data_IF_581921331768
#
_entry.id   IF_581921331768
#
_cell.length_a   1.000
_cell.length_b   1.000
_cell.length_c   1.000
_cell.angle_alpha   90.00
_cell.angle_beta   90.00
_cell.angle_gamma   90.00
#
_symmetry.space_group_name_H-M   'P 1'
#
loop_
_entity.id
_entity.type
_entity.pdbx_description
1 polymer ?
#
# COMPACT_ATOMS: atom_id res chain seq x y z
N UNK A 1 -67.92 -5.71 26.58
CA UNK A 1 -67.77 -5.06 25.16
C UNK A 1 -66.63 -3.98 25.53
N UNK A 2 -65.61 -3.95 25.13
CA UNK A 2 -64.30 -3.19 24.98
C UNK A 2 -62.84 -3.28 26.05
N UNK A 3 -62.18 -3.91 25.40
CA UNK A 3 -60.56 -3.69 26.24
C UNK A 3 -59.07 -4.56 25.65
N UNK A 4 -59.76 -5.02 24.24
CA UNK A 4 -58.21 -6.21 23.61
C UNK A 4 -57.87 -5.09 22.12
N UNK A 5 -58.56 -4.06 22.07
CA UNK A 5 -58.40 -3.99 20.23
C UNK A 5 -57.46 -2.47 20.22
N UNK A 6 -57.29 -1.70 21.52
CA UNK A 6 -56.29 -0.66 21.88
C UNK A 6 -54.93 -1.27 21.90
N UNK A 7 -54.46 -2.43 22.73
CA UNK A 7 -53.02 -2.60 23.08
C UNK A 7 -52.36 -2.91 21.54
N UNK A 8 -52.98 -3.62 20.60
CA UNK A 8 -52.61 -3.95 19.23
C UNK A 8 -52.25 -2.60 18.44
N UNK A 9 -53.12 -1.73 18.78
CA UNK A 9 -53.03 -0.20 17.81
C UNK A 9 -51.68 0.45 18.68
N UNK A 10 -51.62 0.05 19.85
CA UNK A 10 -50.14 0.66 20.47
C UNK A 10 -48.78 0.41 20.19
N UNK A 11 -49.18 -1.36 20.27
CA UNK A 11 -47.69 -1.96 19.62
C UNK A 11 -47.65 -1.88 18.41
N UNK A 12 -48.69 -1.60 17.44
CA UNK A 12 -48.41 -1.59 16.20
C UNK A 12 -47.98 0.23 15.54
N UNK A 13 -48.27 0.95 16.26
CA UNK A 13 -47.84 2.28 16.42
C UNK A 13 -46.42 2.84 16.49
N UNK A 14 -46.00 2.07 17.89
CA UNK A 14 -44.59 2.25 18.55
C UNK A 14 -43.54 1.02 17.38
N UNK A 15 -44.04 -0.31 16.57
CA UNK A 15 -43.16 -0.60 15.58
C UNK A 15 -43.11 0.21 14.47
N UNK A 16 -44.22 0.53 14.17
CA UNK A 16 -44.04 1.40 12.73
C UNK A 16 -42.72 3.00 13.36
N UNK A 17 -43.06 3.44 14.08
CA UNK A 17 -42.22 4.26 14.68
C UNK A 17 -40.89 4.04 14.94
N UNK A 18 -40.39 2.84 15.52
CA UNK A 18 -38.94 2.11 15.40
C UNK A 18 -38.43 2.16 14.54
N UNK A 19 -39.60 1.51 12.92
CA UNK A 19 -38.78 1.66 11.61
C UNK A 19 -38.42 2.81 11.59
N UNK A 20 -39.76 3.59 11.11
CA UNK A 20 -39.24 4.66 10.55
C UNK A 20 -37.98 5.64 11.49
N UNK A 21 -38.00 5.45 12.86
CA UNK A 21 -36.44 6.18 13.29
C UNK A 21 -35.30 5.23 12.56
N UNK A 22 -35.67 3.64 12.61
CA UNK A 22 -34.33 3.34 12.07
C UNK A 22 -34.06 3.45 10.85
N UNK A 23 -34.96 3.62 9.60
CA UNK A 23 -34.67 4.11 8.64
C UNK A 23 -34.47 5.48 8.14
N UNK A 24 -35.03 6.80 9.32
CA UNK A 24 -34.40 7.82 8.55
C UNK A 24 -32.60 7.61 9.58
N UNK A 25 -32.48 7.19 10.52
CA UNK A 25 -30.90 6.84 10.59
C UNK A 25 -29.84 6.11 10.06
N UNK A 26 -30.51 5.22 9.23
CA UNK A 26 -29.82 4.73 7.60
C UNK A 26 -29.59 5.93 6.56
N UNK A 27 -30.82 6.59 6.65
CA UNK A 27 -30.43 7.83 5.50
C UNK A 27 -29.25 9.05 5.54
N UNK A 28 -29.59 9.24 6.99
CA UNK A 28 -28.51 10.22 7.53
C UNK A 28 -27.48 10.14 7.91
N UNK A 29 -27.04 8.48 7.72
CA UNK A 29 -25.73 8.22 8.05
C UNK A 29 -25.05 7.63 6.68
N UNK A 30 -26.15 7.43 5.47
CA UNK A 30 -25.75 7.44 4.26
C UNK A 30 -26.04 8.50 3.66
N UNK A 31 -26.04 9.78 3.72
CA UNK A 31 -25.98 10.59 3.61
C UNK A 31 -24.79 11.70 4.14
N UNK A 32 -24.34 11.45 5.33
CA UNK A 32 -23.23 11.76 5.93
C UNK A 32 -22.31 11.10 5.44
N UNK A 33 -22.07 10.23 5.21
CA UNK A 33 -20.68 9.24 4.63
C UNK A 33 -20.60 9.51 3.01
N UNK A 34 -21.74 10.07 2.21
CA UNK A 34 -21.35 10.16 0.71
C UNK A 34 -20.87 11.86 0.79
N UNK A 35 -21.36 12.88 1.86
CA UNK A 35 -21.11 13.87 1.90
C UNK A 35 -19.45 13.88 2.47
N UNK A 36 -18.83 13.36 3.50
CA UNK A 36 -17.54 13.06 3.85
C UNK A 36 -16.92 12.75 2.48
N UNK A 37 -17.36 11.88 1.82
CA UNK A 37 -16.67 11.20 0.72
C UNK A 37 -16.47 11.99 -0.72
N UNK A 38 -17.56 12.88 -1.02
CA UNK A 38 -17.23 14.32 -1.45
C UNK A 38 -16.33 15.28 -1.36
N UNK A 39 -16.69 15.63 -0.50
CA UNK A 39 -15.20 16.54 0.72
C UNK A 39 -14.09 15.85 0.56
N UNK A 40 -13.79 14.60 1.13
CA UNK A 40 -12.48 14.04 0.55
C UNK A 40 -11.74 13.99 -0.68
N UNK A 41 -12.46 13.70 -1.70
CA UNK A 41 -12.44 13.51 -2.98
C UNK A 41 -11.83 14.87 -3.44
N UNK A 42 -12.62 16.35 -2.87
CA UNK A 42 -11.95 17.31 -3.40
C UNK A 42 -10.27 17.92 -2.91
N UNK A 43 -10.39 17.49 -1.76
CA UNK A 43 -8.95 17.65 -1.35
C UNK A 43 -8.17 16.98 -1.33
N UNK A 44 -8.28 15.76 -2.02
CA UNK A 44 -7.12 15.42 -2.80
C UNK A 44 -6.79 15.71 -3.87
N UNK A 45 -7.72 16.26 -4.58
CA UNK A 45 -7.59 16.95 -5.69
C UNK A 45 -6.93 18.46 -5.38
N UNK A 46 -7.42 18.77 -4.80
CA UNK A 46 -6.93 20.45 -4.12
C UNK A 46 -5.03 19.38 -3.88
N UNK A 47 -4.49 18.94 -3.21
CA UNK A 47 -3.50 18.41 -2.95
C UNK A 47 -2.36 17.78 -3.90
N UNK A 48 -3.02 17.18 -4.95
CA UNK A 48 -2.76 17.55 -6.35
C UNK A 48 -2.23 18.07 -6.96
N UNK A 49 -2.89 19.42 -7.14
CA UNK A 49 -2.73 20.25 -7.76
C UNK A 49 -1.35 21.24 -7.12
N UNK A 50 -1.26 21.17 -5.49
CA UNK A 50 -0.78 22.13 -5.07
C UNK A 50 0.60 21.04 -4.53
N UNK A 51 0.63 19.89 -5.02
CA UNK A 51 1.92 19.37 -4.92
C UNK A 51 2.48 19.52 -6.84
N UNK A 52 1.80 19.38 -8.10
CA UNK A 52 2.12 20.05 -8.77
C UNK A 52 2.69 21.48 -9.14
N UNK A 53 1.78 22.20 -8.33
CA UNK A 53 2.66 23.54 -8.25
C UNK A 53 3.63 23.72 -7.26
N UNK A 54 4.01 23.14 -6.77
CA UNK A 54 5.27 23.05 -5.98
C UNK A 54 6.54 22.08 -6.60
N UNK A 55 6.26 21.51 -7.72
CA UNK A 55 7.17 19.93 -8.41
C UNK A 55 7.43 21.48 -9.54
N UNK A 56 8.90 21.74 -9.79
CA UNK A 56 9.49 21.98 -11.59
C UNK A 56 9.55 20.65 -12.29
N UNK A 57 9.10 21.01 -13.48
CA UNK A 57 8.63 20.06 -14.50
C UNK A 57 9.27 20.46 -15.62
N UNK A 58 10.58 20.07 -15.56
CA UNK A 58 11.14 20.88 -17.31
C UNK A 58 10.69 20.06 -18.36
N UNK A 59 10.75 19.06 -18.06
CA UNK A 59 9.91 17.92 -19.30
C UNK A 59 8.60 17.96 -20.00
N UNK A 60 7.56 18.31 -18.72
CA UNK A 60 6.69 18.37 -19.41
C UNK A 60 5.85 17.19 -18.55
N UNK A 61 6.49 16.12 -18.36
CA UNK A 61 5.75 14.74 -17.82
C UNK A 61 4.51 15.03 -16.60
N UNK A 62 4.27 15.78 -15.85
CA UNK A 62 3.56 15.89 -15.47
C UNK A 62 2.29 16.58 -16.04
N UNK A 63 2.18 16.88 -17.57
CA UNK A 63 1.37 17.41 -18.46
C UNK A 63 0.20 16.81 -18.40
N UNK A 64 -0.03 15.79 -18.08
CA UNK A 64 -1.82 14.98 -18.32
C UNK A 64 -2.49 15.34 -16.67
N UNK A 65 -1.80 15.79 -15.63
CA UNK A 65 -2.26 16.41 -14.42
C UNK A 65 -2.86 17.61 -14.63
N UNK A 66 -4.36 17.17 -15.17
CA UNK A 66 -5.25 18.18 -15.62
C UNK A 66 -6.60 18.07 -14.98
N UNK A 67 -7.00 19.26 -14.65
CA UNK A 67 -8.69 19.00 -14.19
C UNK A 67 -9.68 19.10 -15.07
N UNK A 68 -9.55 18.11 -15.93
CA UNK A 68 -10.75 18.18 -17.24
C UNK A 68 -11.99 17.12 -16.98
N UNK A 69 -13.21 17.73 -17.30
CA UNK A 69 -14.46 17.02 -17.49
C UNK A 69 -14.37 15.08 -17.81
N UNK A 70 -14.32 14.37 -17.02
CA UNK A 70 -14.12 12.71 -17.32
C UNK A 70 -12.93 12.11 -17.38
N UNK A 71 -11.72 13.05 -17.28
CA UNK A 71 -10.36 11.87 -16.81
C UNK A 71 -10.16 11.85 -15.61
N UNK A 72 -10.45 10.45 -15.13
CA UNK A 72 -10.07 10.26 -13.52
C UNK A 72 -8.57 10.18 -13.11
N UNK A 73 -8.29 10.97 -12.09
CA UNK A 73 -7.39 11.27 -11.08
C UNK A 73 -6.55 9.89 -11.25
N UNK A 74 -6.69 8.74 -11.25
CA UNK A 74 -6.29 7.33 -11.20
C UNK A 74 -5.28 7.33 -12.66
N UNK A 75 -5.55 7.90 -14.05
CA UNK A 75 -4.93 7.99 -15.16
C UNK A 75 -3.96 9.23 -15.17
N UNK A 76 -3.73 9.71 -13.89
CA UNK A 76 -2.06 10.91 -13.91
C UNK A 76 -1.00 9.96 -14.52
N UNK A 77 -0.20 10.27 -14.91
CA UNK A 77 1.11 9.79 -14.65
C UNK A 77 1.77 9.80 -13.01
N UNK A 78 2.22 8.81 -12.71
CA UNK A 78 2.53 7.92 -11.15
C UNK A 78 1.73 8.24 -10.24
N UNK A 79 0.32 8.46 -10.66
CA UNK A 79 -1.17 8.20 -9.48
C UNK A 79 -1.38 6.80 -9.97
N UNK A 80 -1.04 6.27 -8.72
CA UNK A 80 -2.48 4.64 -8.32
C UNK A 80 -3.04 5.27 -7.54
N UNK A 81 -4.85 4.45 -7.52
CA UNK A 81 -5.56 4.61 -6.50
C UNK A 81 -5.82 3.00 -6.27
N UNK A 82 -6.21 2.68 -5.50
CA UNK A 82 -7.57 1.36 -4.81
C UNK A 82 -8.53 1.83 -4.45
N UNK A 83 -9.26 0.94 -4.82
CA UNK A 83 -10.87 1.57 -4.49
C UNK A 83 -11.56 2.82 -4.89
N UNK A 84 -10.57 3.53 -5.62
CA UNK A 84 -11.24 5.00 -6.83
C UNK A 84 -10.60 5.74 -5.23
N UNK A 85 -9.78 5.85 -5.01
CA UNK A 85 -9.43 6.43 -3.78
C UNK A 85 -7.18 6.79 -4.03
N UNK A 86 -6.77 8.03 -3.70
CA UNK A 86 -4.96 8.06 -3.99
C UNK A 86 -4.64 6.86 -3.09
N UNK A 87 -3.92 5.91 -3.56
CA UNK A 87 -3.09 5.29 -3.02
C UNK A 87 -1.16 5.37 -3.05
N UNK A 88 -0.94 5.57 -4.27
CA UNK A 88 0.23 5.73 -4.70
C UNK A 88 0.49 7.29 -5.16
N UNK A 89 1.54 7.43 -5.05
CA UNK A 89 2.52 8.40 -5.84
C UNK A 89 3.93 8.07 -5.90
N UNK A 90 4.15 7.65 -7.40
CA UNK A 90 5.52 7.04 -8.13
C UNK A 90 5.68 8.17 -8.96
N UNK A 91 6.40 8.73 -8.65
CA UNK A 91 6.96 9.55 -9.71
C UNK A 91 8.51 9.95 -9.38
N UNK A 92 9.42 8.48 -9.70
CA UNK A 92 10.78 7.91 -9.31
C UNK A 92 11.39 8.63 -10.77
N UNK A 93 12.53 9.19 -11.14
CA UNK A 93 13.38 9.04 -12.03
C UNK A 93 12.54 9.79 -13.14
N UNK A 94 11.82 10.97 -13.37
CA UNK A 94 11.51 12.04 -13.74
C UNK A 94 12.15 13.02 -14.05
N UNK A 95 13.13 13.39 -13.53
CA UNK A 95 13.81 14.95 -13.47
C UNK A 95 13.44 15.83 -12.76
N UNK A 96 12.54 16.09 -11.63
CA UNK A 96 11.51 16.41 -11.14
C UNK A 96 12.22 17.41 -10.28
N UNK A 97 12.31 18.72 -10.32
CA UNK A 97 12.86 19.64 -9.13
C UNK A 97 11.85 20.61 -8.46
N UNK A 98 12.29 21.18 -7.90
CA UNK A 98 11.53 22.04 -7.13
C UNK A 98 11.27 21.55 -5.36
N UNK A 99 10.28 21.57 -4.90
CA UNK A 99 10.35 21.03 -2.58
C UNK A 99 8.60 20.14 -3.00
N UNK A 100 9.27 20.01 -2.02
CA UNK A 100 7.93 18.91 -1.35
C UNK A 100 7.04 19.82 -0.59
N UNK A 101 5.68 19.69 -1.76
CA UNK A 101 3.98 20.18 -0.91
C UNK A 101 3.94 19.86 0.88
N UNK A 102 3.71 20.49 1.79
CA UNK A 102 2.92 19.97 2.91
C UNK A 102 1.75 19.64 2.86
N UNK A 103 0.86 19.81 1.61
CA UNK A 103 -0.24 19.13 1.25
C UNK A 103 -0.21 18.01 0.90
N UNK A 104 0.77 16.93 0.39
CA UNK A 104 0.98 15.78 0.43
C UNK A 104 0.31 14.95 2.03
N UNK A 105 -0.13 15.81 2.81
CA UNK A 105 -0.34 15.65 4.36
C UNK A 105 -1.44 15.00 4.22
N UNK A 106 -2.51 15.82 3.17
CA UNK A 106 -4.13 15.50 2.86
C UNK A 106 -4.55 14.30 2.39
N UNK A 107 -3.58 13.38 1.24
CA UNK A 107 -3.36 12.35 0.94
C UNK A 107 -3.78 11.14 1.49
N UNK A 108 -4.86 11.21 2.58
CA UNK A 108 -4.75 10.27 4.15
C UNK A 108 -4.99 8.94 3.76
N UNK A 109 -5.02 8.31 2.60
CA UNK A 109 -4.91 6.79 1.80
C UNK A 109 -3.75 6.63 1.37
N UNK A 110 -2.77 7.36 1.14
CA UNK A 110 -1.28 7.17 0.17
C UNK A 110 -0.63 6.27 1.52
N UNK A 111 0.04 4.72 0.90
CA UNK A 111 0.54 3.81 1.13
C UNK A 111 2.05 4.16 0.18
N UNK A 112 2.32 4.44 -0.49
CA UNK A 112 3.87 4.55 -1.26
C UNK A 112 3.82 5.91 -1.60
N UNK A 113 4.93 6.70 -1.74
CA UNK A 113 5.43 7.78 -2.11
C UNK A 113 6.90 7.32 -2.46
N UNK A 114 6.93 7.30 -3.73
CA UNK A 114 8.27 7.03 -4.63
C UNK A 114 8.65 8.56 -5.11
N UNK A 115 9.88 8.87 -4.81
CA UNK A 115 10.17 10.36 -5.40
C UNK A 115 11.75 10.27 -5.76
N UNK A 116 12.27 9.32 -5.37
CA UNK A 116 13.69 8.84 -5.56
C UNK A 116 14.07 9.23 -6.81
N UNK A 117 15.38 9.65 -7.11
CA UNK A 117 16.41 9.97 -7.94
C UNK A 117 15.58 11.17 -8.35
N UNK A 118 15.45 11.95 -8.60
CA UNK A 118 15.09 13.48 -8.97
C UNK A 118 16.17 14.70 -8.28
N UNK A 119 15.26 15.52 -8.67
CA UNK A 119 16.15 17.01 -8.07
C UNK A 119 15.75 17.67 -6.93
N UNK A 120 14.40 17.26 -6.75
CA UNK A 120 13.79 17.79 -5.44
C UNK A 120 14.95 18.42 -4.24
N UNK A 121 14.30 19.40 -3.85
CA UNK A 121 15.45 20.55 -2.81
C UNK A 121 14.10 20.89 -1.25
N UNK A 122 14.92 21.55 -0.70
CA UNK A 122 14.10 22.03 0.63
C UNK A 122 13.55 20.98 1.37
N UNK A 123 13.18 21.64 2.59
CA UNK A 123 12.68 20.76 3.76
C UNK A 123 12.19 19.07 3.30
N UNK A 124 12.03 18.44 4.00
CA UNK A 124 10.99 17.21 4.13
C UNK A 124 9.78 18.07 5.14
N UNK A 125 8.47 17.92 5.00
CA UNK A 125 7.69 18.23 5.63
C UNK A 125 6.63 17.06 6.40
N UNK A 126 6.52 18.15 7.61
CA UNK A 126 6.35 16.95 8.55
C UNK A 126 4.72 16.49 8.51
N UNK A 127 4.07 16.99 8.03
CA UNK A 127 2.34 16.54 7.26
C UNK A 127 3.07 14.95 6.40
N UNK A 128 4.32 14.69 6.08
CA UNK A 128 4.38 13.78 5.84
C UNK A 128 4.30 12.18 6.83
N UNK A 129 4.55 12.30 8.13
CA UNK A 129 4.47 11.60 9.03
C UNK A 129 3.47 11.63 9.57
N UNK A 130 2.94 12.12 9.65
CA UNK A 130 1.06 12.75 9.94
C UNK A 130 0.64 11.66 9.13
N UNK A 131 1.19 10.79 7.80
CA UNK A 131 0.19 9.85 7.02
C UNK A 131 -0.19 8.44 7.72
N UNK A 132 -1.56 8.26 8.25
CA UNK A 132 -1.62 7.15 8.79
C UNK A 132 -1.38 5.48 8.20
N UNK A 133 -1.52 5.60 6.72
CA UNK A 133 -1.47 4.40 6.19
C UNK A 133 -0.03 4.28 5.42
N UNK A 134 0.68 5.40 5.44
CA UNK A 134 1.95 5.35 4.26
C UNK A 134 2.96 4.04 5.09
N UNK A 135 3.36 3.29 3.76
CA UNK A 135 4.18 2.44 4.13
C UNK A 135 5.38 2.48 3.75
N UNK A 136 5.58 2.85 2.16
CA UNK A 136 6.96 3.16 2.01
C UNK A 136 6.99 4.60 1.69
N UNK A 137 7.95 5.10 1.99
CA UNK A 137 8.48 6.48 1.30
C UNK A 137 10.05 6.65 1.25
N UNK A 138 10.36 6.85 -0.22
CA UNK A 138 12.02 6.96 -0.58
C UNK A 138 11.40 8.28 -1.52
N UNK A 139 12.75 8.84 -0.95
CA UNK A 139 13.02 10.51 -1.69
C UNK A 139 14.49 10.39 -1.93
N UNK A 140 15.38 9.19 -1.92
CA UNK A 140 16.57 8.93 -2.10
C UNK A 140 17.11 9.77 -3.69
N UNK A 141 18.47 10.07 -3.58
CA UNK A 141 18.95 10.80 -4.88
C UNK A 141 18.11 11.40 -4.55
N UNK A 142 18.02 12.72 -4.45
CA UNK A 142 17.23 14.17 -4.04
C UNK A 142 18.19 14.87 -3.66
N UNK A 143 17.86 16.78 -3.75
CA UNK A 143 18.81 17.37 -2.83
C UNK A 143 17.76 18.26 -1.65
N UNK A 144 17.15 16.80 -0.78
CA UNK A 144 16.48 17.60 0.42
C UNK A 144 17.84 18.16 1.36
N UNK A 145 16.91 18.82 2.03
CA UNK A 145 17.90 19.65 3.05
C UNK A 145 16.87 20.11 3.83
N UNK A 146 17.88 20.32 5.71
CA UNK A 146 17.34 20.56 6.98
C UNK A 146 17.23 19.12 7.91
N UNK A 147 16.53 18.99 8.54
CA UNK A 147 16.82 17.77 9.65
C UNK A 147 15.36 16.64 9.36
N UNK A 148 15.28 15.63 9.53
CA UNK A 148 14.66 14.78 9.69
C UNK A 148 13.14 15.15 10.55
N UNK A 149 11.74 15.06 9.88
CA UNK A 149 11.06 15.49 11.30
C UNK A 149 10.91 14.40 12.30
N UNK A 150 10.49 14.93 13.16
CA UNK A 150 10.30 13.64 14.14
C UNK A 150 9.11 13.29 14.51
N UNK A 151 8.02 13.20 13.28
CA UNK A 151 6.89 12.62 12.95
C UNK A 151 6.87 11.33 12.06
N UNK A 152 8.47 11.71 11.01
CA UNK A 152 8.44 10.68 10.60
C UNK A 152 9.53 9.40 11.33
N UNK A 153 10.26 10.39 12.48
CA UNK A 153 10.82 8.89 13.30
C UNK A 153 9.96 8.35 14.27
N UNK A 154 8.81 8.98 14.77
CA UNK A 154 8.18 8.09 15.67
C UNK A 154 6.64 7.45 14.35
N UNK A 155 6.65 7.65 13.31
CA UNK A 155 5.47 7.27 12.49
C UNK A 155 5.88 5.74 12.58
N UNK A 156 4.56 5.18 13.03
CA UNK A 156 3.61 3.66 13.45
C UNK A 156 3.40 3.41 12.27
N UNK A 157 2.92 3.61 10.93
CA UNK A 157 2.53 3.42 10.06
C UNK A 157 3.58 2.82 9.17
N UNK A 158 4.60 3.35 8.93
CA UNK A 158 5.88 3.63 7.99
C UNK A 158 6.64 1.71 8.13
N UNK A 159 6.94 1.45 7.21
CA UNK A 159 7.73 -0.08 6.65
C UNK A 159 9.11 0.07 6.25
N UNK A 160 9.44 1.21 5.27
CA UNK A 160 9.90 1.20 4.67
C UNK A 160 10.86 2.81 4.30
N UNK A 161 11.58 3.08 4.87
CA UNK A 161 11.96 4.82 4.74
C UNK A 161 13.25 5.05 4.16
N UNK A 162 13.36 5.50 2.91
CA UNK A 162 14.64 5.57 2.02
C UNK A 162 14.56 7.05 2.16
N UNK A 163 15.64 7.79 2.58
CA UNK A 163 16.19 9.30 2.37
C UNK A 163 17.84 9.04 2.35
N UNK A 164 18.30 8.21 1.65
CA UNK A 164 19.53 8.27 1.58
C UNK A 164 20.16 8.99 0.87
N UNK A 165 21.70 9.47 0.10
CA UNK A 165 21.82 10.20 -0.94
C UNK A 165 21.10 11.98 -1.08
N UNK A 166 20.86 12.51 0.19
CA UNK A 166 20.69 13.60 0.07
C UNK A 166 21.38 14.88 0.83
N UNK A 167 20.64 15.96 1.31
CA UNK A 167 21.50 17.14 1.91
C UNK A 167 20.83 16.83 3.40
N UNK A 168 20.63 16.19 3.88
CA UNK A 168 19.51 16.31 5.49
C UNK A 168 20.70 16.47 6.37
N UNK A 169 20.11 17.20 7.52
CA UNK A 169 21.13 17.87 8.40
C UNK A 169 20.93 17.06 10.01
N UNK A 170 21.59 17.31 11.23
CA UNK A 170 20.69 17.42 12.52
C UNK A 170 21.69 15.90 12.78
N UNK A 171 21.33 15.33 14.18
CA UNK A 171 21.02 14.02 15.00
C UNK A 171 20.43 12.93 14.52
N UNK A 172 21.28 11.59 13.97
CA UNK A 172 20.78 10.45 13.66
C UNK A 172 19.68 10.12 14.89
N UNK A 173 18.70 10.64 15.61
CA UNK A 173 17.72 9.72 16.30
C UNK A 173 17.86 8.15 16.32
N UNK A 174 17.50 7.42 17.39
CA UNK A 174 16.75 5.83 17.03
C UNK A 174 15.65 5.76 16.50
N UNK A 175 15.44 5.02 15.09
CA UNK A 175 14.07 5.67 14.35
C UNK A 175 12.93 4.26 15.03
N UNK A 176 11.94 4.49 15.13
CA UNK A 176 11.18 3.59 15.55
C UNK A 176 10.53 2.60 14.07
N UNK A 177 11.40 2.83 13.07
CA UNK A 177 11.04 1.56 12.35
C UNK A 177 11.95 0.84 11.62
N UNK A 178 11.37 -0.34 10.72
CA UNK A 178 12.21 -1.25 10.71
C UNK A 178 13.33 -1.40 10.33
N UNK A 179 13.14 -0.54 8.55
CA UNK A 179 14.25 -0.32 7.75
C UNK A 179 14.59 1.03 6.95
N UNK A 180 15.39 1.92 7.91
CA UNK A 180 15.45 2.81 7.73
C UNK A 180 17.11 2.84 6.68
N UNK A 181 17.32 3.90 5.65
CA UNK A 181 18.47 4.21 4.32
C UNK A 181 18.78 5.10 4.74
N UNK A 182 19.54 6.50 5.60
CA UNK A 182 20.12 7.44 5.98
C UNK A 182 21.15 7.69 5.25
N UNK A 183 21.90 6.98 4.97
CA UNK A 183 23.32 7.05 4.05
C UNK A 183 23.63 7.89 2.90
N UNK A 184 25.04 8.10 2.79
CA UNK A 184 24.68 9.17 1.82
C UNK A 184 24.76 10.88 2.26
N UNK A 185 24.44 11.35 3.57
CA UNK A 185 23.76 12.77 3.86
C UNK A 185 25.12 13.20 4.40
N UNK A 186 25.99 14.06 3.98
CA UNK A 186 26.51 14.28 4.36
C UNK A 186 27.14 15.46 5.75
N UNK A 187 25.58 16.00 6.18
CA UNK A 187 25.43 16.73 7.23
C UNK A 187 24.52 16.11 8.11
N UNK A 188 24.39 14.84 8.30
CA UNK A 188 23.80 13.90 9.42
C UNK A 188 24.94 13.44 10.30
N UNK A 189 24.78 13.70 11.13
CA UNK A 189 25.52 13.09 12.68
C UNK A 189 25.10 12.05 13.09
N UNK A 190 26.17 10.68 12.86
CA UNK A 190 25.36 10.02 14.01
C UNK A 190 25.74 9.69 15.68
N UNK A 191 25.23 9.61 16.36
CA UNK A 191 25.56 9.39 17.46
C UNK A 191 26.08 7.67 17.82
N UNK A 192 27.48 7.97 18.18
CA UNK A 192 27.98 6.69 18.83
C UNK A 192 28.90 5.67 17.59
N UNK A 193 29.45 6.51 16.22
CA UNK A 193 30.37 6.57 15.59
C UNK A 193 31.55 7.63 16.64
N UNK A 194 32.63 7.07 16.85
CA UNK A 194 33.23 7.49 17.71
C UNK A 194 34.18 9.05 16.47
N UNK A 195 33.65 9.95 16.10
CA UNK A 195 33.72 10.84 14.89
C UNK A 195 34.46 9.98 13.48
N UNK A 196 34.13 9.32 13.19
CA UNK A 196 34.52 8.53 12.22
C UNK A 196 33.70 8.16 11.02
N UNK A 197 32.37 8.34 11.29
CA UNK A 197 31.50 7.96 10.22
C UNK A 197 30.63 9.34 9.33
N UNK A 198 31.54 10.66 9.56
CA UNK A 198 31.48 11.63 8.92
C UNK A 198 32.11 11.44 7.34
N UNK A 199 32.20 11.58 6.43
CA UNK A 199 32.67 11.67 5.19
C UNK A 199 34.00 12.22 5.32
N UNK A 200 35.19 11.88 5.35
CA UNK A 200 36.78 12.59 4.89
C UNK A 200 36.20 13.59 4.60
N UNK A 201 36.15 14.56 4.80
CA UNK A 201 36.89 15.68 3.92
C UNK A 201 38.05 15.47 3.37
N UNK A 202 37.81 15.66 1.86
CA UNK A 202 38.87 15.16 0.68
C UNK A 202 39.90 16.75 1.33
N UNK A 203 40.74 16.63 1.86
CA UNK A 203 41.91 17.52 2.40
C UNK A 203 42.96 16.43 1.17
N UNK A 204 42.98 16.80 -0.14
CA UNK A 204 44.08 16.36 -1.00
C UNK A 204 45.39 16.62 -0.12
N UNK A 205 45.85 15.47 0.16
CA UNK A 205 47.11 15.17 0.13
C UNK A 205 47.53 13.57 -0.29
N UNK A 206 48.13 14.64 -1.57
CA UNK A 206 48.82 13.37 -2.85
C UNK A 206 50.12 12.58 -2.14
N UNK A 207 49.60 11.65 -1.26
CA UNK A 207 50.37 10.19 -1.32
C UNK A 207 51.05 9.76 -2.53
N UNK A 208 52.03 9.58 -2.97
CA UNK A 208 52.67 9.54 -3.62
C UNK A 208 52.53 6.98 -2.83
N UNK A 209 52.26 6.40 -3.32
CA UNK A 209 52.67 5.11 -3.28
C UNK A 209 53.61 4.42 -4.22
N UNK A 210 54.28 4.22 -3.67
CA UNK A 210 55.53 3.12 -4.53
C UNK A 210 54.72 2.06 -4.80
N UNK A 211 55.15 1.38 -5.94
CA UNK A 211 54.58 0.24 -7.07
C UNK A 211 54.69 -0.96 -6.08
N UNK A 212 53.57 -1.46 -6.36
CA UNK A 212 53.73 -3.12 -5.76
C UNK A 212 53.43 -4.18 -7.12
N UNK A 213 54.07 -4.87 -6.78
CA UNK A 213 53.92 -5.85 -8.36
C UNK A 213 52.36 -6.54 -8.42
N UNK A 214 52.62 -7.06 -9.95
CA UNK A 214 51.66 -7.83 -10.31
C UNK A 214 50.83 -8.99 -10.08
N UNK A 215 49.48 -9.32 -9.39
CA UNK A 215 49.21 -10.83 -9.56
C UNK A 215 48.88 -11.61 -10.28
N UNK A 216 49.58 -12.20 -10.90
CA UNK A 216 49.83 -13.44 -11.49
C UNK A 216 48.58 -14.55 -10.90
N UNK A 217 47.96 -14.44 -11.95
CA UNK A 217 46.31 -15.57 -12.16
C UNK A 217 46.90 -16.98 -12.19
N UNK A 218 46.00 -17.84 -11.40
CA UNK A 218 45.10 -18.94 -12.40
C UNK A 218 43.64 -19.02 -11.95
N UNK A 219 43.00 -19.13 -13.27
CA UNK A 219 41.33 -19.46 -12.93
C UNK A 219 40.86 -21.08 -12.12
N UNK A 220 40.11 -21.34 -11.26
CA UNK A 220 39.60 -22.49 -11.20
C UNK A 220 38.05 -21.78 -10.61
N UNK A 221 37.25 -21.54 -11.77
CA UNK A 221 35.86 -21.35 -12.44
C UNK A 221 35.18 -23.42 -12.27
N UNK A 222 35.39 -23.77 -11.19
CA UNK A 222 35.11 -25.17 -11.50
C UNK A 222 34.04 -25.73 -10.44
N UNK A 223 34.20 -25.35 -9.47
CA UNK A 223 33.65 -26.48 -7.56
C UNK A 223 32.00 -25.13 -8.15
N UNK A 224 32.03 -24.45 -8.20
CA UNK A 224 30.21 -23.61 -7.86
C UNK A 224 29.33 -23.89 -8.47
N UNK A 225 29.18 -24.58 -9.92
CA UNK A 225 28.38 -24.63 -11.18
C UNK A 225 27.84 -26.07 -10.37
N UNK A 226 28.12 -26.81 -9.55
CA UNK A 226 27.39 -28.49 -9.48
C UNK A 226 25.92 -27.91 -8.58
N UNK A 227 26.04 -27.19 -7.81
CA UNK A 227 24.65 -27.26 -6.43
C UNK A 227 23.65 -26.19 -7.19
N UNK A 228 24.01 -25.55 -8.02
CA UNK A 228 22.70 -24.41 -8.41
C UNK A 228 22.16 -25.57 -9.63
N UNK A 229 22.59 -26.22 -10.53
CA UNK A 229 21.86 -26.99 -11.25
C UNK A 229 20.81 -28.13 -10.53
N UNK A 230 21.36 -29.08 -9.45
CA UNK A 230 20.46 -30.01 -8.80
C UNK A 230 19.10 -29.01 -8.35
N UNK A 231 19.14 -27.94 -7.58
CA UNK A 231 18.71 -27.48 -6.80
C UNK A 231 17.08 -26.80 -8.48
N UNK A 232 17.37 -26.38 -9.07
CA UNK A 232 16.40 -25.85 -10.37
C UNK A 232 15.48 -27.12 -10.82
N UNK A 233 16.51 -28.34 -11.01
CA UNK A 233 15.41 -29.69 -11.93
C UNK A 233 14.30 -30.27 -10.48
N UNK A 234 14.73 -29.94 -9.44
CA UNK A 234 14.05 -30.57 -8.08
C UNK A 234 12.61 -29.87 -7.86
N UNK A 235 12.76 -28.24 -7.76
CA UNK A 235 12.08 -27.64 -7.92
C UNK A 235 10.73 -27.25 -8.82
N UNK A 236 11.10 -27.82 -10.27
CA UNK A 236 10.59 -28.13 -11.31
C UNK A 236 9.39 -29.16 -11.56
N UNK A 237 10.05 -30.24 -10.54
CA UNK A 237 9.43 -31.59 -10.68
C UNK A 237 8.32 -31.28 -9.87
N UNK A 238 8.54 -31.08 -8.73
CA UNK A 238 7.64 -30.71 -7.45
C UNK A 238 6.04 -29.93 -7.78
N UNK A 239 6.04 -28.54 -8.95
CA UNK A 239 5.01 -27.86 -9.22
C UNK A 239 4.89 -28.65 -10.27
N UNK A 240 5.28 -29.55 -11.15
CA UNK A 240 4.64 -30.31 -11.80
C UNK A 240 3.55 -31.09 -11.69
N UNK A 241 3.87 -31.97 -10.72
CA UNK A 241 2.99 -33.19 -9.33
C UNK A 241 1.99 -32.44 -8.99
N UNK A 242 2.39 -31.11 -8.42
CA UNK A 242 1.41 -30.62 -7.66
C UNK A 242 0.30 -29.97 -8.56
N UNK A 243 0.69 -29.33 -9.76
CA UNK A 243 -0.15 -29.19 -10.86
C UNK A 243 -0.87 -30.02 -11.79
N UNK A 244 -0.43 -31.55 -11.61
CA UNK A 244 -0.81 -32.62 -12.34
C UNK A 244 -2.21 -33.05 -11.19
N UNK A 245 -1.43 -33.04 -9.81
CA UNK A 245 -2.44 -33.64 -9.07
C UNK A 245 -3.80 -32.91 -9.05
N UNK A 246 -3.61 -31.10 -8.62
CA UNK A 246 -4.66 -30.17 -9.15
C UNK A 246 -5.22 -30.24 -10.29
N UNK A 247 -4.95 -30.74 -11.26
CA UNK A 247 -6.05 -31.07 -12.21
C UNK A 247 -6.74 -32.52 -12.21
N UNK A 248 -5.87 -32.91 -11.88
CA UNK A 248 -6.80 -34.40 -11.26
C UNK A 248 -7.93 -34.46 -10.65
N UNK A 249 -7.22 -33.60 -9.51
CA UNK A 249 -8.68 -33.19 -8.43
C UNK A 249 -9.75 -32.73 -9.05
N UNK A 250 -9.63 -31.30 -10.10
CA UNK A 250 -10.41 -30.61 -10.37
C UNK A 250 -11.36 -31.58 -11.38
N UNK A 251 -11.03 -32.34 -12.37
CA UNK A 251 -11.60 -33.07 -13.30
C UNK A 251 -12.18 -34.25 -12.30
N UNK A 252 -11.75 -34.68 -11.50
CA UNK A 252 -12.58 -35.93 -10.13
C UNK A 252 -13.84 -35.06 -9.59
N UNK A 253 -13.49 -33.70 -9.32
CA UNK A 253 -14.77 -33.09 -8.63
C UNK A 253 -15.99 -32.58 -10.08
N UNK A 254 -15.33 -32.34 -11.40
CA UNK A 254 -16.24 -32.40 -12.46
C UNK A 254 -17.05 -33.15 -12.75
N UNK A 255 -16.18 -34.70 -12.98
CA UNK A 255 -17.14 -36.01 -12.78
C UNK A 255 -18.10 -36.36 -11.90
N UNK A 256 -17.98 -36.03 -10.89
CA UNK A 256 -18.39 -36.31 -9.27
C UNK A 256 -19.40 -35.47 -9.73
N UNK A 257 -19.39 -34.19 -10.11
CA UNK A 257 -20.56 -33.21 -10.59
C UNK A 257 -21.77 -33.91 -11.86
N UNK A 258 -20.89 -34.16 -12.27
CA UNK A 258 -21.88 -34.52 -13.93
C UNK A 258 -22.15 -35.87 -13.50
N UNK A 259 -21.84 -37.31 -12.12
CA UNK A 259 -22.73 -38.13 -11.83
C UNK A 259 -23.80 -37.54 -10.78
N UNK A 260 -23.92 -36.29 -10.26
CA UNK A 260 -24.61 -36.15 -9.26
C UNK A 260 -25.24 -35.46 -10.15
N UNK A 261 -25.33 -34.66 -11.21
CA UNK A 261 -26.70 -34.26 -12.39
C UNK A 261 -27.08 -35.36 -12.80
N UNK A 262 -26.48 -36.21 -13.40
CA UNK A 262 -26.98 -37.49 -13.65
C UNK A 262 -28.21 -38.33 -12.77
N UNK A 263 -27.63 -38.57 -11.58
CA UNK A 263 -28.63 -38.84 -10.32
C UNK A 263 -29.61 -37.79 -10.11
N UNK A 264 -29.05 -36.56 -9.92
CA UNK A 264 -30.46 -35.76 -10.16
C UNK A 264 -31.43 -35.41 -11.36
N UNK A 265 -31.46 -36.11 -12.47
CA UNK A 265 -31.76 -35.86 -13.47
C UNK A 265 -32.72 -37.20 -13.77
N UNK A 266 -32.99 -38.39 -12.76
CA UNK A 266 -34.22 -38.62 -12.42
C UNK A 266 -34.72 -38.43 -11.28
N UNK A 267 -34.79 -37.38 -10.50
CA UNK A 267 -35.80 -36.91 -8.90
C UNK A 267 -35.56 -35.35 -9.32
N UNK A 268 -36.77 -34.73 -10.01
CA UNK A 268 -37.08 -33.32 -9.71
C UNK A 268 -37.53 -33.12 -8.24
N UNK A 269 -36.65 -32.40 -7.13
CA UNK A 269 -36.90 -32.21 -6.59
C UNK A 269 -36.08 -30.79 -6.18
N UNK A 270 -36.94 -29.42 -6.30
CA UNK A 270 -36.48 -28.02 -6.49
C UNK A 270 -35.15 -27.95 -4.78
N UNK A 271 -34.51 -27.35 -5.38
CA UNK A 271 -33.57 -26.64 -4.07
C UNK A 271 -34.47 -26.18 -2.74
N UNK A 272 -35.67 -25.97 -3.08
CA UNK A 272 -36.62 -25.81 -1.79
C UNK A 272 -36.97 -26.90 -0.78
N UNK A 273 -37.05 -27.88 -1.25
CA UNK A 273 -37.30 -29.43 -0.11
C UNK A 273 -36.51 -29.88 -0.20
N UNK A 274 -34.71 -29.39 -0.28
CA UNK A 274 -33.97 -29.57 0.54
C UNK A 274 -33.41 -28.86 1.65
N UNK A 275 -33.39 -27.68 1.15
CA UNK A 275 -33.76 -26.66 2.63
C UNK A 275 -35.03 -26.81 3.78
N UNK A 276 -36.05 -27.06 2.99
CA UNK A 276 -37.13 -27.79 3.98
C UNK A 276 -36.63 -28.90 4.51
N UNK A 277 -36.52 -30.02 4.12
CA UNK A 277 -35.75 -30.87 5.15
C UNK A 277 -34.70 -30.85 5.97
N UNK A 278 -33.75 -29.92 5.74
CA UNK A 278 -32.95 -29.85 6.94
C UNK A 278 -33.39 -28.82 8.27
N UNK A 279 -34.57 -28.19 7.62
CA UNK A 279 -35.03 -27.14 8.91
C UNK A 279 -36.06 -27.96 9.36
N UNK A 280 -36.91 -28.94 8.97
CA UNK A 280 -37.75 -30.38 9.80
C UNK A 280 -36.41 -31.29 10.64
N UNK A 281 -35.17 -31.57 10.08
CA UNK A 281 -34.39 -32.31 11.14
C UNK A 281 -33.72 -31.23 11.88
N UNK A 282 -33.45 -29.77 11.75
CA UNK A 282 -33.14 -29.15 13.19
C UNK A 282 -34.42 -28.90 13.93
N UNK A 283 -35.28 -28.67 13.30
CA UNK A 283 -36.56 -28.62 14.63
C UNK A 283 -36.92 -30.18 15.35
N UNK A 284 -36.99 -31.50 14.80
CA UNK A 284 -36.68 -32.22 15.65
C UNK A 284 -35.81 -32.71 16.21
N UNK A 285 -34.69 -32.10 15.85
CA UNK A 285 -33.61 -32.11 17.23
C UNK A 285 -33.62 -31.40 18.40
N UNK A 286 -34.72 -30.53 18.44
CA UNK A 286 -34.74 -29.13 19.67
C UNK A 286 -35.76 -29.84 20.72
N UNK A 287 -36.43 -31.14 20.37
CA UNK A 287 -37.30 -31.29 21.59
C UNK A 287 -37.11 -32.64 22.08
N UNK A 288 -35.54 -33.04 21.92
CA UNK A 288 -35.37 -33.85 23.15
C UNK A 288 -33.94 -33.13 23.48
#
# INVERSE_FOLDING_TARGET
>A
MGGRGASWGVIRAAAVLALAVAVLGRVVASASSRAEHVTSRAEELEALMAIKAALHDPDGILGDWIVTAGRHRCRWTGVTCSVGRIDSLQLQHMGLAGTLSPAIGKLQRLRNLLLHHNSISGPIPDAIGGLPLLRHLSLSNNQLCGTIPDSLINSSSLFIMDLSFNNLSGTVQAFNIRNVLVSGNPLLRYPGCGGSCAASTVLQEEITVPALDPPTHPQSFAATIKIVVICVSTGSVVTVVLFGVFLATQQWRRRRLRIFAEIDGNHVLSSAVYEFALLIIYLLHLEE
#
